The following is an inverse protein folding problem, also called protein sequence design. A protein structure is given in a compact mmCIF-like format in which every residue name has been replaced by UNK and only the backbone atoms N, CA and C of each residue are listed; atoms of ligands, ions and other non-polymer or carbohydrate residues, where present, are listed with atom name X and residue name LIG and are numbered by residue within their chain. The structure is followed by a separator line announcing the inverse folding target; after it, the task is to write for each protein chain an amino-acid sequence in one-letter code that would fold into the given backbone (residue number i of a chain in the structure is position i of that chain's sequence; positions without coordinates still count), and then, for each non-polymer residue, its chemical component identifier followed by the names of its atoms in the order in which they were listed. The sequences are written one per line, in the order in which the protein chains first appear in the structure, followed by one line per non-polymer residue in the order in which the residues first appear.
data_IF_544828978302
#
_entry.id   IF_544828978302
#
_cell.length_a   1.000
_cell.length_b   1.000
_cell.length_c   1.000
_cell.angle_alpha   90.00
_cell.angle_beta   90.00
_cell.angle_gamma   90.00
#
_symmetry.space_group_name_H-M   'P 1'
#
loop_
_entity.id
_entity.type
_entity.pdbx_description
1 polymer ?
#
# COMPACT_ATOMS: atom_id res chain seq x y z
N UNK A 1 -3.31 16.38 8.44
CA UNK A 1 -3.00 15.81 9.10
C UNK A 1 -1.59 15.84 9.80
N UNK A 2 -1.47 16.55 9.86
CA UNK A 2 -0.43 17.01 10.76
C UNK A 2 -0.57 17.68 12.00
N UNK A 3 -1.56 18.31 12.03
CA UNK A 3 -2.78 19.06 13.38
C UNK A 3 -3.42 17.66 13.79
N UNK A 4 -3.98 17.16 13.03
CA UNK A 4 -4.76 15.77 13.57
C UNK A 4 -3.77 14.46 14.57
N UNK A 5 -2.45 14.46 13.82
CA UNK A 5 -1.52 13.59 14.86
C UNK A 5 -1.16 13.98 16.02
N UNK A 6 -1.33 15.42 16.21
CA UNK A 6 -1.09 16.04 17.38
C UNK A 6 -2.15 15.68 18.89
N UNK A 7 -3.25 15.55 17.64
CA UNK A 7 -4.50 15.64 19.63
C UNK A 7 -5.08 13.90 18.94
N UNK A 8 -4.78 13.15 18.15
CA UNK A 8 -4.76 11.39 17.98
C UNK A 8 -3.65 10.96 18.29
N UNK A 9 -3.32 10.37 18.84
CA UNK A 9 -2.14 9.87 19.57
C UNK A 9 -1.85 8.35 18.15
N UNK A 10 -2.94 7.77 18.19
CA UNK A 10 -3.07 6.36 17.85
C UNK A 10 -2.37 6.91 15.96
N UNK A 11 -2.76 8.00 15.68
CA UNK A 11 -2.58 8.63 13.95
C UNK A 11 -1.33 8.21 13.72
N UNK A 12 -0.21 8.46 15.02
CA UNK A 12 1.08 8.29 14.63
C UNK A 12 2.13 6.86 14.36
N UNK A 13 1.26 5.92 14.81
CA UNK A 13 1.71 4.34 14.53
C UNK A 13 1.73 4.10 12.77
N UNK A 14 0.65 4.15 12.55
CA UNK A 14 0.46 4.00 11.03
C UNK A 14 1.47 4.92 10.20
N UNK A 15 2.50 4.15 8.90
CA UNK A 15 2.92 5.34 8.45
C UNK A 15 2.01 5.89 7.96
N UNK A 16 2.72 7.60 7.11
CA UNK A 16 2.20 8.02 6.64
C UNK A 16 1.10 7.81 5.22
N UNK A 17 2.30 6.99 4.48
CA UNK A 17 1.33 6.60 3.37
C UNK A 17 0.01 5.98 2.97
N UNK A 18 -0.36 5.23 4.22
CA UNK A 18 -1.36 4.43 4.81
C UNK A 18 -2.59 5.46 5.18
N UNK A 19 -2.04 6.32 6.12
CA UNK A 19 -2.87 7.65 6.14
C UNK A 19 -3.51 7.76 5.32
N UNK A 20 -2.74 8.59 4.30
CA UNK A 20 -2.72 8.81 2.80
C UNK A 20 -3.65 8.12 1.72
N UNK A 21 -3.52 7.11 1.69
CA UNK A 21 -3.78 6.27 0.91
C UNK A 21 -5.64 6.05 1.49
N UNK A 22 -5.93 6.00 2.46
CA UNK A 22 -7.15 6.20 3.69
C UNK A 22 -8.13 7.25 3.26
N UNK A 23 -7.28 8.34 3.14
CA UNK A 23 -7.81 9.66 2.43
C UNK A 23 -8.07 9.83 1.36
N UNK A 24 -7.02 9.21 0.46
CA UNK A 24 -7.51 9.39 -0.59
C UNK A 24 -8.21 8.13 -1.73
N UNK A 25 -8.52 7.03 -0.96
CA UNK A 25 -9.80 6.02 -0.96
C UNK A 25 -11.75 7.11 -0.36
N UNK A 26 -11.20 8.15 0.21
CA UNK A 26 -12.69 8.20 0.95
C UNK A 26 -12.76 9.66 -0.89
N UNK A 27 -11.54 10.29 -0.60
CA UNK A 27 -11.95 11.05 -2.04
C UNK A 27 -12.39 10.33 -3.49
N UNK A 28 -12.05 9.01 -3.71
CA UNK A 28 -12.36 8.50 -4.60
C UNK A 28 -13.54 8.00 -4.88
N UNK A 29 -14.48 7.43 -3.40
CA UNK A 29 -15.97 7.07 -3.29
C UNK A 29 -16.56 8.23 -3.46
N UNK A 30 -16.15 9.55 -3.17
CA UNK A 30 -17.17 10.86 -3.33
C UNK A 30 -17.08 11.05 -4.59
N UNK A 31 -15.68 11.20 -5.17
CA UNK A 31 -15.82 11.33 -6.60
C UNK A 31 -16.57 10.53 -7.43
N UNK A 32 -16.61 9.03 -7.05
CA UNK A 32 -17.28 8.09 -7.73
C UNK A 32 -18.87 8.30 -7.98
N UNK A 33 -19.85 8.87 -6.50
CA UNK A 33 -20.94 9.14 -6.35
C UNK A 33 -21.21 10.28 -7.41
N UNK A 34 -20.08 11.41 -7.07
CA UNK A 34 -20.98 12.73 -8.32
C UNK A 34 -20.40 11.87 -9.65
N UNK A 35 -19.46 11.77 -9.71
CA UNK A 35 -19.23 11.73 -11.85
C UNK A 35 -19.78 10.69 -12.03
N UNK A 36 -19.99 9.21 -11.40
CA UNK A 36 -20.75 7.67 -11.83
C UNK A 36 -21.87 7.46 -11.38
N UNK A 37 -22.86 8.08 -10.67
CA UNK A 37 -24.07 8.13 -10.17
C UNK A 37 -24.04 7.21 -8.88
N UNK A 38 -23.02 6.83 -8.13
CA UNK A 38 -22.96 6.30 -7.37
C UNK A 38 -23.82 6.46 -5.88
N UNK A 39 -24.64 5.05 -5.13
CA UNK A 39 -24.54 6.10 -3.78
C UNK A 39 -23.62 6.87 -2.75
N UNK A 40 -24.25 7.45 -1.56
CA UNK A 40 -23.16 8.04 -0.55
C UNK A 40 -22.30 6.97 -0.13
N UNK A 41 -20.86 7.56 -0.07
CA UNK A 41 -20.22 6.94 0.64
C UNK A 41 -20.34 6.23 1.88
N UNK A 42 -20.08 4.63 2.21
CA UNK A 42 -20.09 3.57 3.22
C UNK A 42 -18.81 3.35 4.04
N UNK A 43 -18.76 3.53 5.08
CA UNK A 43 -17.84 2.81 5.69
C UNK A 43 -17.60 1.37 5.24
N UNK A 44 -16.66 0.59 5.37
CA UNK A 44 -16.24 -0.67 5.89
C UNK A 44 -16.26 -1.30 6.96
N UNK A 45 -16.79 -2.25 6.98
CA UNK A 45 -16.78 -3.39 8.36
C UNK A 45 -15.60 -3.21 8.78
N UNK A 46 -15.63 -3.59 10.35
CA UNK A 46 -14.05 -3.86 10.55
C UNK A 46 -13.50 -5.59 9.81
N UNK A 47 -12.50 -5.42 9.73
CA UNK A 47 -12.18 -6.91 8.65
C UNK A 47 -12.56 -6.77 7.49
N UNK A 48 -12.89 -6.01 7.14
CA UNK A 48 -13.26 -5.88 5.63
C UNK A 48 -12.40 -5.09 4.34
N UNK A 49 -11.16 -4.46 5.32
CA UNK A 49 -10.53 -3.35 5.15
C UNK A 49 -8.94 -4.75 5.00
N UNK A 50 -8.99 -5.32 3.96
CA UNK A 50 -7.24 -6.22 4.09
C UNK A 50 -6.10 -6.05 3.43
N UNK A 51 -6.42 -4.97 2.58
CA UNK A 51 -5.16 -4.66 2.33
C UNK A 51 -4.99 -2.71 2.57
N UNK A 52 -3.19 -2.95 3.07
CA UNK A 52 -2.60 -1.92 2.94
C UNK A 52 -1.68 -1.40 1.79
N UNK A 53 -1.69 -0.38 1.39
CA UNK A 53 -0.41 0.07 0.24
C UNK A 53 0.78 1.56 0.92
N UNK A 54 1.58 0.73 0.56
CA UNK A 54 3.09 1.55 0.36
C UNK A 54 3.25 1.87 -1.01
N UNK A 55 2.78 3.36 -1.81
CA UNK A 55 2.94 3.45 -2.61
C UNK A 55 4.31 4.42 -3.35
N UNK A 56 5.46 4.68 -2.10
CA UNK A 56 6.48 4.79 -2.19
C UNK A 56 7.35 3.92 -1.06
N UNK A 57 8.61 3.29 -1.41
CA UNK A 57 8.95 2.38 -0.67
C UNK A 57 10.84 3.28 -0.50
N UNK A 58 11.22 2.79 0.27
CA UNK A 58 13.04 3.20 0.36
C UNK A 58 13.57 2.46 -0.48
N UNK A 59 14.82 3.04 -0.80
CA UNK A 59 16.10 2.75 -1.78
C UNK A 59 16.23 1.19 -1.83
N UNK A 60 16.48 0.44 -0.77
CA UNK A 60 16.34 -0.88 -0.44
C UNK A 60 15.27 -1.86 -0.06
N UNK A 61 14.75 -2.27 -1.11
CA UNK A 61 13.06 -3.22 -0.26
C UNK A 61 12.97 -4.01 -0.39
N UNK A 62 14.14 -5.10 -1.28
CA UNK A 62 14.37 -6.36 -0.61
C UNK A 62 15.52 -6.96 -0.67
N UNK A 63 15.98 -7.62 0.23
CA UNK A 63 17.15 -8.21 0.83
C UNK A 63 17.07 -9.65 1.35
N UNK A 64 17.96 -10.75 1.25
CA UNK A 64 17.79 -11.90 1.90
C UNK A 64 16.53 -12.63 2.18
N UNK A 65 15.61 -12.55 0.92
CA UNK A 65 14.37 -12.80 1.35
C UNK A 65 13.73 -12.33 2.62
N UNK A 66 13.95 -10.78 2.70
CA UNK A 66 13.35 -9.79 3.67
C UNK A 66 12.75 -8.78 2.71
N UNK A 67 11.43 -8.17 3.06
CA UNK A 67 11.07 -6.91 2.72
C UNK A 67 11.04 -5.74 3.53
N UNK A 68 11.65 -4.49 3.38
CA UNK A 68 11.99 -3.79 3.85
C UNK A 68 10.80 -2.58 4.01
N UNK A 69 9.88 -1.87 4.54
CA UNK A 69 8.44 -1.54 4.32
C UNK A 69 8.29 0.06 5.62
N UNK A 70 8.47 1.03 4.91
CA UNK A 70 7.74 1.89 6.06
C UNK A 70 7.43 1.15 7.03
N UNK A 71 7.93 2.28 8.46
CA UNK A 71 7.44 2.13 10.47
C UNK A 71 7.56 0.51 10.48
N UNK A 72 7.76 -0.36 9.54
CA UNK A 72 7.00 -1.73 10.16
C UNK A 72 8.87 -2.48 9.64
N UNK A 73 9.64 -1.77 9.32
CA UNK A 73 11.04 -2.59 9.23
C UNK A 73 11.25 -3.54 8.68
N UNK A 74 12.15 -4.44 8.42
CA UNK A 74 12.41 -5.75 7.08
C UNK A 74 11.67 -7.07 8.10
N UNK A 75 10.91 -7.14 7.36
CA UNK A 75 9.89 -8.55 6.97
C UNK A 75 10.33 -9.60 6.37
N UNK A 76 10.42 -10.63 7.36
CA UNK A 76 10.89 -12.23 6.15
C UNK A 76 9.39 -12.44 5.47
N UNK A 77 9.89 -12.63 4.09
CA UNK A 77 8.92 -12.94 3.22
C UNK A 77 9.89 -14.30 2.22
N UNK A 78 8.75 -15.30 1.54
CA UNK A 78 8.68 -16.25 0.49
C UNK A 78 8.50 -15.32 -0.48
N UNK A 79 10.09 -15.05 -1.58
CA UNK A 79 9.66 -15.45 -2.80
C UNK A 79 9.63 -16.13 -3.40
N UNK A 80 9.09 -16.88 -4.82
CA UNK A 80 8.95 -17.88 -5.26
C UNK A 80 9.99 -17.10 -6.58
N UNK A 81 10.15 -16.12 -6.82
CA UNK A 81 11.12 -15.99 -7.82
C UNK A 81 12.05 -14.40 -7.41
N UNK A 82 13.02 -14.54 -8.03
CA UNK A 82 13.41 -13.40 -8.00
C UNK A 82 12.94 -12.52 -8.87
N UNK A 83 13.30 -10.95 -8.34
CA UNK A 83 12.91 -9.55 -9.00
C UNK A 83 13.47 -9.57 -10.48
N UNK A 84 13.67 -9.68 -11.56
CA UNK A 84 14.05 -9.54 -13.03
C UNK A 84 15.22 -8.35 -12.73
N UNK A 85 15.93 -8.83 -13.02
CA UNK A 85 17.27 -7.21 -13.66
C UNK A 85 17.14 -5.93 -13.86
N UNK A 86 17.16 -4.84 -13.81
CA UNK A 86 16.86 -3.76 -14.31
C UNK A 86 15.07 -3.54 -13.61
N UNK A 87 14.60 -4.02 -13.24
CA UNK A 87 13.22 -3.39 -12.54
C UNK A 87 13.47 -2.84 -11.21
N UNK A 88 12.30 -1.82 -11.23
CA UNK A 88 12.58 -1.01 -9.95
C UNK A 88 11.39 -0.88 -8.98
N UNK A 89 11.84 -1.62 -8.14
CA UNK A 89 10.22 -1.68 -7.25
C UNK A 89 9.87 -0.45 -6.47
N UNK A 90 8.21 -0.32 -7.19
CA UNK A 90 7.70 1.28 -7.06
C UNK A 90 7.23 1.39 -6.14
N UNK A 91 6.38 0.47 -5.68
CA UNK A 91 4.92 0.16 -4.61
C UNK A 91 5.09 -1.19 -4.13
N UNK A 92 4.41 -1.42 -2.50
CA UNK A 92 4.35 -2.62 -1.72
C UNK A 92 2.92 -2.37 -1.79
N UNK A 93 2.29 -3.25 -1.67
CA UNK A 93 0.92 -3.75 -1.08
C UNK A 93 1.32 -5.19 -0.40
N UNK A 94 0.23 -4.97 0.88
CA UNK A 94 0.27 -6.11 2.13
C UNK A 94 -1.02 -6.49 1.97
N UNK A 95 -1.87 -7.62 1.97
CA UNK A 95 -2.96 -8.44 1.95
C UNK A 95 -3.20 -9.45 2.44
N UNK A 96 -4.16 -9.52 3.45
CA UNK A 96 -4.33 -10.42 4.20
C UNK A 96 -5.53 -11.40 3.21
N UNK A 97 -4.90 -12.93 3.03
CA UNK A 97 -5.70 -13.81 2.75
C UNK A 97 -6.12 -14.91 3.50
N UNK A 98 -6.99 -16.00 3.56
CA UNK A 98 -7.20 -16.47 4.34
C UNK A 98 -6.11 -17.19 4.95
N UNK A 99 -4.84 -17.94 4.16
CA UNK A 99 -3.94 -18.46 4.87
C UNK A 99 -2.61 -17.77 5.62
N UNK A 100 -2.60 -16.60 5.19
CA UNK A 100 -2.34 -15.39 5.84
C UNK A 100 -1.73 -13.98 5.35
N UNK A 101 -0.47 -13.38 5.46
CA UNK A 101 0.03 -12.05 4.94
C UNK A 101 0.45 -12.73 3.37
N UNK A 102 0.39 -11.63 2.29
CA UNK A 102 1.10 -11.77 0.96
C UNK A 102 1.54 -10.21 0.71
N UNK A 103 2.54 -9.74 0.12
CA UNK A 103 3.37 -8.79 0.00
C UNK A 103 3.11 -8.62 -1.91
N UNK A 104 2.45 -7.56 -2.44
CA UNK A 104 2.44 -7.54 -3.67
C UNK A 104 3.15 -6.62 -4.07
N UNK A 105 4.22 -6.60 -4.92
CA UNK A 105 5.00 -5.65 -5.31
C UNK A 105 5.03 -5.63 -6.83
N UNK A 106 4.92 -4.13 -6.99
CA UNK A 106 4.46 -3.27 -8.53
C UNK A 106 6.07 -2.88 -8.82
N UNK A 107 6.57 -3.57 -9.79
CA UNK A 107 7.90 -3.65 -10.27
C UNK A 107 7.41 -2.50 -11.97
N UNK A 108 8.31 -2.01 -11.95
CA UNK A 108 8.64 -0.83 -13.18
C UNK A 108 10.17 -0.91 -13.84
N UNK A 109 10.10 -1.46 -15.37
CA UNK A 109 11.02 -1.46 -16.05
C UNK A 109 11.18 0.17 -16.65
N UNK A 110 12.31 0.35 -17.25
CA UNK A 110 12.38 1.38 -18.27
C UNK A 110 12.49 1.11 -19.99
N UNK A 111 12.07 -0.11 -19.69
CA UNK A 111 12.11 -0.13 -21.25
C UNK A 111 10.54 -0.24 -22.06
N UNK A 112 10.44 0.35 -22.95
CA UNK A 112 9.18 0.68 -23.70
C UNK A 112 9.12 -0.64 -24.78
N UNK A 113 7.91 -1.33 -23.96
CA UNK A 113 7.54 -2.66 -25.20
C UNK A 113 6.60 -1.82 -26.23
N UNK A 114 7.32 -1.87 -27.21
CA UNK A 114 6.51 -1.22 -29.05
C UNK A 114 4.94 -2.23 -29.15
N UNK A 115 3.97 -1.42 -29.61
CA UNK A 115 2.69 -2.15 -29.21
C UNK A 115 2.89 -3.03 -30.42
#
# INVERSE_FOLDING_TARGET
MATAKKTNPELKIPSNHVLQQTLKRLEQAFTSMWERGYGFPRFKKSGQLRSIVFPQLNKEVVKNNRVNLPKLGWIKARFSRSIPDGFVIKQARIVKKARGYFVVLCIQSDVEVPE
#
